data_IF_262832209785
#
_entry.id   IF_262832209785
#
_cell.length_a   1.000
_cell.length_b   1.000
_cell.length_c   1.000
_cell.angle_alpha   90.00
_cell.angle_beta   90.00
_cell.angle_gamma   90.00
#
_symmetry.space_group_name_H-M   'P 1'
#
loop_
_entity.id
_entity.type
_entity.pdbx_description
1 polymer ?
#
# COMPACT_ATOMS: atom_id res chain seq x y z
N UNK A 1 -30.85 6.55 -64.84
CA UNK A 1 -29.57 6.09 -64.50
C UNK A 1 -29.47 6.73 -63.00
N UNK A 2 -30.10 6.76 -62.27
CA UNK A 2 -30.01 5.70 -60.85
C UNK A 2 -28.91 5.45 -60.07
N UNK A 3 -28.73 5.83 -58.99
CA UNK A 3 -27.74 5.70 -58.05
C UNK A 3 -29.20 5.36 -56.91
N UNK A 4 -28.89 3.66 -56.22
CA UNK A 4 -29.53 3.30 -55.28
C UNK A 4 -28.79 3.19 -54.11
N UNK A 5 -29.77 2.92 -52.81
CA UNK A 5 -29.16 2.71 -51.52
C UNK A 5 -28.45 1.30 -51.32
N UNK A 6 -27.88 1.70 -50.25
CA UNK A 6 -27.57 0.49 -49.40
C UNK A 6 -26.53 0.98 -48.11
N UNK A 7 -26.70 0.92 -46.98
CA UNK A 7 -27.22 -0.01 -45.82
C UNK A 7 -26.21 -0.35 -45.16
N UNK A 8 -25.95 0.50 -44.16
CA UNK A 8 -25.09 0.04 -43.03
C UNK A 8 -25.72 -0.19 -41.91
N UNK A 9 -26.06 -1.82 -41.52
CA UNK A 9 -26.05 -2.67 -40.52
C UNK A 9 -25.75 -2.08 -39.29
N UNK A 10 -25.88 -1.80 -38.23
CA UNK A 10 -25.45 -1.06 -36.97
C UNK A 10 -24.80 -2.72 -36.29
N UNK A 11 -24.03 -2.89 -35.97
CA UNK A 11 -23.42 -4.12 -35.01
C UNK A 11 -23.44 -3.60 -34.04
N UNK A 12 -23.81 -4.12 -32.89
CA UNK A 12 -23.93 -3.61 -31.61
C UNK A 12 -22.71 -4.25 -31.26
N UNK A 13 -21.83 -3.75 -30.12
CA UNK A 13 -20.76 -3.95 -29.21
C UNK A 13 -21.33 -5.96 -28.24
N UNK A 14 -20.34 -6.72 -28.60
CA UNK A 14 -20.81 -7.45 -27.68
C UNK A 14 -21.20 -7.60 -26.23
N UNK A 15 -21.89 -7.89 -25.79
CA UNK A 15 -23.01 -8.15 -24.08
C UNK A 15 -21.77 -8.78 -23.59
N UNK A 16 -20.97 -7.67 -22.63
CA UNK A 16 -20.06 -8.47 -21.47
C UNK A 16 -21.08 -9.28 -20.73
N UNK A 17 -20.22 -10.78 -19.89
CA UNK A 17 -20.59 -11.50 -19.21
C UNK A 17 -21.32 -11.27 -18.26
N UNK A 18 -22.85 -11.57 -17.89
CA UNK A 18 -23.70 -10.93 -17.10
C UNK A 18 -23.20 -11.38 -16.05
N UNK A 19 -23.03 -10.48 -14.80
CA UNK A 19 -23.19 -10.73 -13.44
C UNK A 19 -23.93 -11.85 -12.73
N UNK A 20 -23.26 -12.50 -11.80
CA UNK A 20 -23.42 -13.85 -11.20
C UNK A 20 -24.72 -12.88 -9.78
N UNK A 21 -25.84 -14.06 -10.19
CA UNK A 21 -26.94 -13.64 -9.21
C UNK A 21 -26.09 -14.02 -8.11
N UNK A 22 -25.94 -12.43 -6.70
CA UNK A 22 -25.30 -12.96 -5.43
C UNK A 22 -23.94 -11.96 -5.53
N UNK A 23 -23.69 -10.85 -6.25
CA UNK A 23 -22.62 -10.08 -5.73
C UNK A 23 -23.04 -8.78 -4.89
N UNK A 24 -22.78 -8.33 -4.03
CA UNK A 24 -23.05 -7.33 -3.43
C UNK A 24 -22.52 -6.15 -3.86
N UNK A 25 -23.53 -5.03 -4.49
CA UNK A 25 -23.35 -3.97 -5.16
C UNK A 25 -22.11 -3.39 -4.25
N UNK A 26 -21.25 -2.63 -5.42
CA UNK A 26 -20.45 -1.90 -5.47
C UNK A 26 -20.43 -0.52 -4.30
N UNK A 27 -19.67 -0.44 -3.20
CA UNK A 27 -20.34 0.93 -2.79
C UNK A 27 -19.80 2.24 -3.59
N UNK A 28 -21.01 2.29 -4.07
CA UNK A 28 -21.53 4.07 -4.70
C UNK A 28 -20.28 4.89 -3.69
N UNK A 29 -19.18 5.26 -4.33
CA UNK A 29 -18.75 6.41 -3.86
C UNK A 29 -19.29 7.76 -3.95
N UNK A 30 -19.90 8.21 -3.00
CA UNK A 30 -20.77 9.62 -3.21
C UNK A 30 -21.35 9.99 -1.81
N UNK A 31 -20.93 9.38 -0.70
CA UNK A 31 -21.90 10.18 0.27
C UNK A 31 -20.44 9.73 1.46
N UNK A 32 -19.95 10.55 2.39
CA UNK A 32 -18.99 10.60 3.56
C UNK A 32 -20.23 12.29 4.38
N UNK A 33 -20.75 12.03 5.61
CA UNK A 33 -21.17 12.40 6.31
C UNK A 33 -20.33 13.36 7.57
N UNK A 34 -20.33 14.26 7.50
CA UNK A 34 -18.87 15.05 8.13
C UNK A 34 -20.17 15.59 9.59
N UNK A 35 -20.05 14.96 10.49
CA UNK A 35 -20.21 15.50 11.81
C UNK A 35 -19.30 16.40 12.59
N UNK A 36 -19.47 17.74 12.85
CA UNK A 36 -18.82 18.46 13.37
C UNK A 36 -18.89 18.53 15.15
N UNK A 37 -18.02 18.28 15.88
CA UNK A 37 -18.21 18.71 17.20
C UNK A 37 -17.77 20.21 17.84
N UNK A 38 -18.81 20.79 17.85
CA UNK A 38 -18.96 22.37 17.90
C UNK A 38 -18.45 22.61 19.48
N UNK A 39 -17.41 22.66 19.76
CA UNK A 39 -17.05 23.43 20.99
C UNK A 39 -16.62 24.92 20.41
N UNK A 40 -18.00 25.53 21.01
CA UNK A 40 -18.13 27.05 20.98
C UNK A 40 -17.38 28.12 22.69
N UNK A 41 -16.14 28.36 22.07
CA UNK A 41 -15.86 29.47 22.88
C UNK A 41 -15.87 30.89 22.53
N UNK A 42 -17.07 31.91 22.58
CA UNK A 42 -17.61 32.77 22.19
C UNK A 42 -16.10 33.85 22.39
N UNK A 43 -15.76 34.36 21.44
CA UNK A 43 -15.28 35.55 21.64
C UNK A 43 -15.64 36.80 22.64
N UNK A 44 -14.99 37.42 23.50
CA UNK A 44 -16.13 38.63 24.38
C UNK A 44 -14.72 39.92 24.00
N UNK A 45 -15.86 40.69 23.38
CA UNK A 45 -15.89 42.27 23.24
C UNK A 45 -16.68 42.99 23.98
N UNK A 46 -16.37 43.26 25.18
CA UNK A 46 -17.16 44.80 25.85
C UNK A 46 -19.00 44.58 25.94
N UNK A 47 -19.93 44.39 26.72
CA UNK A 47 -21.08 44.79 27.14
C UNK A 47 -21.27 43.87 28.63
N UNK A 48 -20.75 44.72 29.60
CA UNK A 48 -21.63 43.89 31.25
C UNK A 48 -22.78 43.86 31.15
N UNK A 49 -23.25 42.78 30.75
CA UNK A 49 -24.33 42.12 31.69
C UNK A 49 -24.37 40.33 31.37
N UNK A 50 -23.02 40.12 31.73
CA UNK A 50 -23.06 38.09 31.81
C UNK A 50 -24.51 37.56 32.50
N UNK A 51 -25.54 37.41 31.55
CA UNK A 51 -26.31 36.29 32.51
C UNK A 51 -25.58 34.88 32.35
N UNK A 52 -24.84 34.80 33.44
CA UNK A 52 -24.42 33.04 33.40
C UNK A 52 -25.78 32.50 33.12
N UNK A 53 -25.52 31.79 31.96
CA UNK A 53 -26.12 30.40 31.26
C UNK A 53 -26.12 29.78 32.44
N UNK A 54 -26.84 28.87 33.16
CA UNK A 54 -26.66 27.68 34.14
C UNK A 54 -26.29 26.86 33.37
N UNK A 55 -25.00 26.25 33.43
CA UNK A 55 -24.46 24.98 33.03
C UNK A 55 -24.77 24.03 34.11
N UNK A 56 -26.00 23.47 33.05
CA UNK A 56 -26.37 22.14 33.75
C UNK A 56 -25.54 21.32 33.72
N UNK A 57 -24.44 21.10 34.97
CA UNK A 57 -24.16 19.63 35.45
C UNK A 57 -24.89 18.63 35.45
N UNK A 58 -25.59 18.00 34.67
CA UNK A 58 -26.24 16.89 34.68
C UNK A 58 -25.20 15.72 35.34
N UNK A 59 -25.29 15.27 36.43
CA UNK A 59 -24.31 14.33 37.40
C UNK A 59 -25.22 12.72 36.59
N UNK A 60 -25.02 12.24 35.81
CA UNK A 60 -25.46 10.76 35.33
C UNK A 60 -24.35 9.39 36.32
N UNK A 61 -25.18 8.71 36.56
CA UNK A 61 -24.54 7.56 36.60
C UNK A 61 -23.40 6.72 35.57
N UNK A 62 -22.49 6.24 36.27
CA UNK A 62 -21.33 5.95 35.42
C UNK A 62 -21.73 5.10 34.36
N UNK A 63 -23.27 4.09 34.64
CA UNK A 63 -23.87 3.17 34.42
C UNK A 63 -24.61 4.06 33.01
N UNK A 64 -25.28 5.28 33.38
CA UNK A 64 -25.83 5.47 32.20
C UNK A 64 -25.20 6.39 31.45
N UNK A 65 -23.98 6.85 31.45
CA UNK A 65 -22.82 7.31 30.96
C UNK A 65 -22.18 6.60 30.04
N UNK A 66 -21.68 5.87 30.38
CA UNK A 66 -20.92 4.25 29.78
C UNK A 66 -22.74 4.03 28.97
N UNK A 67 -23.38 3.87 29.11
CA UNK A 67 -24.42 3.32 28.62
C UNK A 67 -24.99 4.44 27.02
N UNK A 68 -24.96 5.36 27.33
CA UNK A 68 -25.02 6.44 26.32
C UNK A 68 -23.47 6.43 25.55
N UNK A 69 -22.60 6.37 25.49
CA UNK A 69 -21.77 6.23 25.06
C UNK A 69 -21.27 4.90 24.72
N UNK A 70 -21.40 4.04 25.00
CA UNK A 70 -22.21 2.55 24.29
C UNK A 70 -23.24 2.25 23.36
N UNK A 71 -24.27 3.34 23.78
CA UNK A 71 -25.11 3.36 22.43
C UNK A 71 -25.25 3.82 21.08
N UNK A 72 -24.01 4.82 21.23
CA UNK A 72 -23.48 5.46 20.16
C UNK A 72 -22.69 5.02 19.20
N UNK A 73 -21.55 4.08 20.10
CA UNK A 73 -20.49 3.12 19.33
C UNK A 73 -21.11 2.58 18.32
N UNK A 74 -22.45 1.48 18.68
CA UNK A 74 -23.24 0.80 18.50
C UNK A 74 -23.85 0.92 17.51
N UNK A 75 -25.00 2.08 17.25
CA UNK A 75 -25.31 2.69 16.46
C UNK A 75 -24.91 3.16 15.48
N UNK A 76 -23.59 3.79 15.45
CA UNK A 76 -22.80 3.98 14.24
C UNK A 76 -22.19 2.57 13.65
N UNK A 77 -21.71 1.24 14.51
CA UNK A 77 -21.78 0.00 13.62
C UNK A 77 -22.66 0.03 12.55
N UNK A 78 -24.15 0.22 13.06
CA UNK A 78 -25.10 -0.35 13.25
C UNK A 78 -25.76 0.76 11.80
N UNK A 79 -25.18 1.95 11.52
CA UNK A 79 -25.11 3.10 10.56
C UNK A 79 -24.27 2.57 9.24
N UNK A 80 -23.10 2.23 9.75
CA UNK A 80 -22.02 2.01 8.72
C UNK A 80 -22.60 0.57 8.05
N UNK A 81 -23.01 -0.36 8.96
CA UNK A 81 -23.61 -1.94 8.16
C UNK A 81 -24.85 -1.63 7.43
N UNK A 82 -25.93 -0.93 7.65
CA UNK A 82 -26.86 -0.76 7.02
C UNK A 82 -27.07 0.30 5.94
N UNK A 83 -26.22 1.22 5.98
CA UNK A 83 -25.89 2.30 4.77
C UNK A 83 -24.76 2.01 4.05
N UNK A 84 -23.85 1.33 4.75
CA UNK A 84 -22.76 0.65 3.60
C UNK A 84 -22.31 2.39 3.46
N UNK A 85 -21.85 3.39 3.91
CA UNK A 85 -21.58 4.81 4.60
C UNK A 85 -20.26 4.57 5.13
N UNK A 86 -19.39 5.17 5.03
CA UNK A 86 -18.08 4.67 5.93
C UNK A 86 -18.33 6.80 6.98
N UNK A 87 -18.58 6.62 8.24
CA UNK A 87 -18.79 7.73 9.19
C UNK A 87 -17.57 8.20 9.83
N UNK A 88 -17.40 9.33 9.64
CA UNK A 88 -15.47 9.77 10.33
C UNK A 88 -15.83 11.01 11.52
N UNK A 89 -15.68 11.15 12.21
CA UNK A 89 -15.64 12.53 13.22
C UNK A 89 -13.81 13.02 13.39
N UNK A 90 -14.56 14.10 13.50
CA UNK A 90 -13.10 15.00 13.49
C UNK A 90 -13.23 15.70 15.02
N UNK A 91 -12.04 16.30 15.58
CA UNK A 91 -12.12 17.01 16.97
C UNK A 91 -11.85 18.52 16.63
N UNK A 92 -11.44 19.20 15.33
CA UNK A 92 -11.49 20.38 14.92
C UNK A 92 -11.83 20.81 13.86
N UNK A 93 -12.25 21.90 13.46
CA UNK A 93 -12.23 22.42 12.03
C UNK A 93 -11.26 22.25 10.98
N UNK A 94 -9.79 22.15 11.97
CA UNK A 94 -8.70 22.32 10.92
C UNK A 94 -8.34 21.05 10.11
N UNK A 95 -9.01 19.54 11.00
CA UNK A 95 -9.09 18.28 11.06
C UNK A 95 -10.22 18.06 9.54
N UNK A 96 -11.28 18.95 9.75
CA UNK A 96 -12.03 18.78 8.37
C UNK A 96 -11.54 19.36 7.21
N UNK A 97 -10.62 20.56 7.48
CA UNK A 97 -10.27 21.43 6.76
C UNK A 97 -8.96 20.09 5.39
N UNK A 98 -8.69 19.84 6.12
CA UNK A 98 -7.39 18.62 6.18
C UNK A 98 -7.99 17.18 5.49
N UNK A 99 -8.84 16.83 6.03
CA UNK A 99 -9.56 15.86 5.14
C UNK A 99 -10.07 16.06 4.31
N UNK A 100 -10.51 17.12 3.79
CA UNK A 100 -11.40 18.09 2.40
C UNK A 100 -10.79 17.79 1.25
N UNK A 101 -9.09 17.99 1.58
CA UNK A 101 -8.27 18.47 1.35
C UNK A 101 -7.54 17.16 0.37
N UNK A 102 -7.33 15.70 1.80
CA UNK A 102 -6.92 15.12 0.90
C UNK A 102 -7.85 13.82 0.44
N UNK A 103 -9.17 14.18 0.70
CA UNK A 103 -11.10 13.56 0.20
C UNK A 103 -10.69 14.01 -1.44
N UNK A 104 -10.59 15.39 -1.54
CA UNK A 104 -11.14 16.39 -2.90
C UNK A 104 -9.60 15.17 -3.77
N UNK A 105 -7.99 15.52 -3.36
CA UNK A 105 -6.96 14.64 -4.15
C UNK A 105 -7.62 13.03 -4.41
N UNK A 106 -7.99 12.82 -3.72
CA UNK A 106 -8.27 11.30 -3.40
C UNK A 106 -9.36 11.10 -5.05
N UNK A 107 -10.43 11.84 -5.03
CA UNK A 107 -11.39 11.48 -5.61
C UNK A 107 -10.74 12.14 -7.41
N UNK A 108 -9.85 13.26 -7.06
CA UNK A 108 -9.37 13.69 -8.30
C UNK A 108 -8.32 12.54 -9.01
N UNK A 109 -7.70 11.91 -8.13
CA UNK A 109 -6.64 10.85 -8.74
C UNK A 109 -7.06 9.36 -8.80
N UNK A 110 -8.50 9.12 -8.37
CA UNK A 110 -9.19 7.64 -8.60
C UNK A 110 -9.17 7.81 -9.95
N UNK A 111 -9.80 8.08 -10.77
CA UNK A 111 -9.58 7.43 -12.15
C UNK A 111 -8.59 6.88 -13.04
N UNK A 112 -7.55 8.15 -12.03
CA UNK A 112 -6.35 7.86 -12.93
C UNK A 112 -5.90 6.49 -12.50
N UNK A 113 -5.50 6.66 -10.75
CA UNK A 113 -5.37 5.24 -10.15
C UNK A 113 -5.79 4.02 -10.87
N UNK A 114 -7.18 3.94 -11.09
CA UNK A 114 -8.16 2.70 -11.62
C UNK A 114 -7.12 2.17 -13.28
N UNK A 115 -7.27 3.13 -14.17
CA UNK A 115 -6.17 3.22 -15.16
C UNK A 115 -5.04 2.25 -15.16
N UNK A 116 -4.15 3.08 -14.51
CA UNK A 116 -2.93 2.30 -13.65
C UNK A 116 -3.45 1.43 -13.28
N UNK A 117 -4.21 0.56 -12.30
CA UNK A 117 -4.52 -0.84 -12.03
C UNK A 117 -4.82 -1.67 -13.11
N UNK A 118 -4.73 -0.93 -14.51
CA UNK A 118 -5.20 -2.14 -15.50
C UNK A 118 -3.80 -2.36 -16.69
N UNK A 119 -2.55 -2.20 -16.39
CA UNK A 119 -1.74 -1.95 -16.98
C UNK A 119 -0.90 -3.19 -16.32
N UNK A 120 -1.52 -4.47 -15.71
CA UNK A 120 -0.93 -5.44 -15.80
C UNK A 120 0.51 -5.79 -15.11
N UNK A 121 0.95 -4.84 -14.20
CA UNK A 121 2.47 -4.82 -13.25
C UNK A 121 1.92 -3.65 -12.42
N UNK A 122 1.22 -4.24 -11.78
CA UNK A 122 0.59 -3.57 -9.95
C UNK A 122 1.64 -3.07 -9.33
N UNK A 123 2.86 -4.15 -9.37
CA UNK A 123 3.94 -4.07 -8.57
C UNK A 123 4.72 -2.84 -8.94
N UNK A 124 5.00 -2.18 -10.13
CA UNK A 124 5.70 -1.03 -10.81
C UNK A 124 4.80 0.22 -10.56
N UNK A 125 3.80 0.36 -10.28
CA UNK A 125 3.05 1.47 -10.38
C UNK A 125 2.63 1.96 -9.30
N UNK A 126 2.47 1.22 -7.98
CA UNK A 126 1.66 1.69 -6.81
C UNK A 126 2.87 2.29 -5.35
N UNK A 127 4.41 1.58 -6.01
CA UNK A 127 5.22 1.72 -5.12
C UNK A 127 5.90 3.49 -4.93
N UNK A 128 5.55 4.43 -4.69
CA UNK A 128 6.02 5.78 -4.10
C UNK A 128 7.07 5.29 -3.15
N UNK A 129 7.09 4.39 -2.67
CA UNK A 129 8.48 3.93 -1.99
C UNK A 129 9.85 3.49 -2.78
N UNK A 130 9.61 3.11 -4.11
CA UNK A 130 10.45 3.00 -4.42
C UNK A 130 10.91 3.80 -6.05
N UNK A 131 11.46 5.19 -5.53
CA UNK A 131 11.83 6.08 -6.27
C UNK A 131 13.07 5.26 -6.30
N UNK A 132 13.34 5.14 -8.15
CA UNK A 132 14.37 5.51 -8.73
C UNK A 132 15.97 5.75 -7.92
N UNK A 133 16.74 4.65 -7.89
CA UNK A 133 18.26 5.75 -7.83
C UNK A 133 19.18 6.42 -9.08
N UNK A 134 19.47 7.82 -8.54
CA UNK A 134 19.89 8.28 -9.58
C UNK A 134 21.29 7.77 -10.03
N UNK A 135 21.75 7.70 -11.49
CA UNK A 135 23.12 6.94 -11.64
C UNK A 135 23.67 8.06 -12.35
N UNK A 136 24.51 8.75 -12.38
CA UNK A 136 25.60 9.27 -13.04
C UNK A 136 26.20 8.82 -13.80
N UNK A 137 26.38 9.13 -15.70
CA UNK A 137 27.03 8.80 -16.67
C UNK A 137 28.51 8.16 -15.98
N UNK A 138 29.13 7.88 -14.99
CA UNK A 138 30.63 7.59 -14.40
C UNK A 138 30.49 6.27 -14.02
N UNK A 139 29.01 5.67 -13.82
CA UNK A 139 28.05 4.41 -12.93
C UNK A 139 28.06 4.88 -11.69
N UNK A 140 28.37 5.37 -11.15
CA UNK A 140 28.10 6.27 -9.44
C UNK A 140 26.63 6.30 -9.68
N UNK A 141 26.46 5.11 -8.56
CA UNK A 141 25.01 5.13 -7.92
C UNK A 141 24.47 2.90 -8.53
N UNK A 142 25.13 2.88 -9.47
CA UNK A 142 24.81 1.43 -9.92
C UNK A 142 25.16 0.32 -8.54
N UNK A 143 26.04 0.32 -7.56
CA UNK A 143 26.02 -0.37 -6.46
C UNK A 143 25.02 0.03 -5.76
N UNK A 144 24.35 0.85 -5.37
CA UNK A 144 23.09 1.14 -4.90
C UNK A 144 21.99 0.83 -5.81
N UNK A 145 21.76 0.86 -6.77
CA UNK A 145 20.99 0.08 -7.79
C UNK A 145 20.79 -1.59 -7.69
N UNK A 146 22.08 -1.59 -7.23
CA UNK A 146 22.14 -3.37 -7.30
C UNK A 146 21.76 -3.72 -5.77
N UNK A 147 21.92 -3.18 -5.14
CA UNK A 147 21.67 -3.42 -3.42
C UNK A 147 19.88 -3.42 -3.35
N UNK A 148 19.50 -2.46 -3.96
CA UNK A 148 18.22 -2.08 -4.22
C UNK A 148 17.22 -3.43 -4.78
N UNK A 149 17.78 -3.66 -5.81
CA UNK A 149 17.16 -4.87 -6.99
C UNK A 149 17.36 -6.13 -6.00
N UNK A 150 18.47 -6.34 -4.38
CA UNK A 150 18.65 -7.51 -4.15
C UNK A 150 17.24 -7.26 -3.07
N UNK A 151 17.19 -6.14 -2.93
CA UNK A 151 16.27 -5.63 -1.82
C UNK A 151 14.24 -5.91 -1.58
N UNK A 152 14.12 -6.02 -3.60
CA UNK A 152 13.11 -6.15 -4.05
C UNK A 152 12.33 -7.83 -4.02
N UNK A 153 13.54 -8.96 -2.98
CA UNK A 153 13.25 -10.27 -2.95
C UNK A 153 12.02 -10.04 -1.56
N UNK A 154 11.02 -11.01 -1.72
CA UNK A 154 10.44 -10.89 -0.14
C UNK A 154 11.21 -11.30 0.60
N UNK A 155 11.06 -10.81 2.18
CA UNK A 155 11.66 -10.66 3.15
C UNK A 155 13.36 -10.67 3.12
N UNK A 156 13.45 -10.38 2.20
CA UNK A 156 15.12 -9.59 2.56
C UNK A 156 15.40 -7.95 2.67
N UNK A 157 15.61 -8.05 4.38
CA UNK A 157 16.32 -6.67 4.84
C UNK A 157 16.93 -5.97 4.34
N UNK A 158 17.35 -4.81 4.47
CA UNK A 158 18.41 -3.89 4.24
C UNK A 158 19.78 -4.66 4.41
N UNK A 159 20.14 -5.17 5.86
CA UNK A 159 21.51 -5.65 6.14
C UNK A 159 21.81 -7.40 5.04
N UNK A 160 20.38 -7.32 4.95
CA UNK A 160 20.71 -9.05 4.01
C UNK A 160 21.41 -8.97 3.06
N UNK A 161 20.62 -7.34 2.10
CA UNK A 161 21.30 -6.80 0.88
C UNK A 161 22.29 -6.41 0.99
N UNK A 162 23.02 -5.76 1.67
CA UNK A 162 24.32 -5.32 1.98
C UNK A 162 25.08 -6.57 1.90
N UNK A 163 25.17 -7.23 3.08
CA UNK A 163 25.78 -8.43 2.57
C UNK A 163 25.99 -9.42 1.28
N UNK A 164 24.71 -9.66 0.95
CA UNK A 164 25.22 -10.00 -0.54
C UNK A 164 25.89 -9.45 -1.62
N UNK A 165 25.55 -7.66 -1.63
CA UNK A 165 26.17 -6.95 -2.70
C UNK A 165 27.10 -6.86 -2.14
N UNK A 166 27.99 -6.78 -0.64
CA UNK A 166 29.04 -7.35 -0.44
C UNK A 166 29.73 -8.43 -0.44
N UNK A 167 29.28 -9.34 -0.98
CA UNK A 167 30.34 -10.96 -1.61
C UNK A 167 30.29 -10.46 -2.79
N UNK A 168 29.24 -9.99 -3.83
CA UNK A 168 29.03 -9.81 -4.91
C UNK A 168 28.48 -8.55 -5.54
N UNK A 169 29.69 -7.74 -5.40
CA UNK A 169 29.30 -6.13 -6.01
C UNK A 169 28.82 -5.71 -7.80
N UNK A 170 28.70 -6.79 -8.33
CA UNK A 170 27.72 -6.80 -9.70
C UNK A 170 27.16 -7.79 -9.72
N UNK A 171 26.12 -7.79 -10.32
CA UNK A 171 25.62 -9.11 -11.17
C UNK A 171 26.39 -10.08 -11.52
N UNK A 172 26.87 -9.37 -12.59
CA UNK A 172 27.91 -10.07 -13.44
C UNK A 172 29.15 -11.22 -12.64
N UNK A 173 29.09 -10.54 -11.03
CA UNK A 173 30.35 -11.40 -10.44
C UNK A 173 29.09 -12.57 -9.59
N UNK A 174 27.98 -12.28 -9.54
CA UNK A 174 27.51 -13.37 -8.94
C UNK A 174 27.05 -14.65 -9.93
N UNK A 175 26.62 -14.37 -11.55
CA UNK A 175 26.35 -15.17 -12.35
C UNK A 175 27.58 -15.62 -12.57
N UNK A 176 28.61 -14.93 -12.79
CA UNK A 176 30.00 -15.94 -12.82
C UNK A 176 30.54 -16.72 -11.78
N UNK A 177 30.05 -16.21 -10.65
CA UNK A 177 29.85 -17.44 -9.15
C UNK A 177 29.34 -18.33 -9.75
N UNK A 178 27.76 -18.21 -10.00
CA UNK A 178 26.88 -19.55 -10.48
C UNK A 178 27.31 -20.55 -11.66
N UNK A 179 27.91 -19.81 -12.39
CA UNK A 179 28.35 -20.48 -13.76
C UNK A 179 29.98 -21.35 -13.45
N UNK A 180 30.57 -20.95 -12.31
CA UNK A 180 31.94 -22.18 -11.57
C UNK A 180 31.08 -23.15 -10.79
N UNK A 181 29.77 -22.96 -10.34
CA UNK A 181 29.38 -24.61 -9.68
C UNK A 181 29.24 -25.27 -10.44
N UNK A 182 30.01 -26.29 -9.62
CA UNK A 182 29.31 -27.81 -10.00
C UNK A 182 28.13 -29.07 -10.16
N UNK A 183 27.28 -28.30 -9.11
CA UNK A 183 25.97 -28.62 -9.38
C UNK A 183 24.99 -27.99 -9.06
N UNK A 184 23.42 -27.62 -9.48
CA UNK A 184 22.61 -27.29 -8.87
C UNK A 184 22.51 -26.93 -7.43
N UNK A 185 22.56 -28.04 -6.90
CA UNK A 185 22.31 -27.99 -5.49
C UNK A 185 23.50 -26.72 -4.67
N UNK A 186 24.87 -26.92 -5.38
CA UNK A 186 25.91 -25.67 -4.73
C UNK A 186 25.16 -24.56 -5.23
N UNK A 187 24.57 -23.82 -6.40
CA UNK A 187 24.04 -22.76 -7.22
C UNK A 187 23.24 -22.57 -6.01
N UNK A 188 22.15 -23.49 -5.74
CA UNK A 188 20.95 -22.79 -5.01
C UNK A 188 21.33 -22.81 -3.55
N UNK A 189 22.80 -22.78 -3.14
CA UNK A 189 23.00 -22.45 -1.40
C UNK A 189 24.46 -21.99 -1.47
N UNK A 190 24.66 -21.23 -2.95
CA UNK A 190 25.92 -20.25 -2.61
C UNK A 190 26.01 -19.26 -2.03
N UNK A 191 25.15 -18.46 -1.91
CA UNK A 191 24.61 -17.19 -0.72
C UNK A 191 23.55 -17.97 0.55
N UNK A 192 24.01 -18.99 0.65
CA UNK A 192 23.33 -19.67 1.91
C UNK A 192 23.90 -19.61 3.32
N UNK A 193 24.96 -19.17 3.12
CA UNK A 193 26.40 -19.15 4.18
C UNK A 193 26.73 -17.54 4.35
N UNK A 194 26.41 -16.91 3.92
CA UNK A 194 26.55 -15.17 4.07
C UNK A 194 26.36 -14.74 4.89
N UNK A 195 27.52 -13.93 5.75
CA UNK A 195 26.60 -13.71 7.22
C UNK A 195 26.06 -12.62 7.07
N UNK A 196 25.25 -12.02 7.90
CA UNK A 196 24.56 -10.92 7.95
C UNK A 196 24.96 -10.19 9.63
N UNK A 197 25.39 -9.42 9.51
CA UNK A 197 25.57 -8.72 10.81
C UNK A 197 24.48 -8.09 11.29
N UNK A 198 23.97 -8.01 12.37
CA UNK A 198 22.69 -6.99 12.51
C UNK A 198 23.11 -6.32 13.92
N UNK A 199 23.23 -4.98 14.17
CA UNK A 199 23.83 -3.92 15.43
C UNK A 199 25.52 -4.31 15.29
N UNK A 200 25.68 -2.89 16.36
CA UNK A 200 26.66 -2.79 16.07
C UNK A 200 27.50 -3.10 17.63
N UNK A 201 28.86 -3.16 17.78
CA UNK A 201 28.97 -3.47 19.49
C UNK A 201 28.71 -5.04 19.79
N UNK A 202 28.86 -5.20 21.31
CA UNK A 202 28.21 -6.68 22.38
C UNK A 202 27.01 -7.04 22.15
N UNK A 203 25.91 -6.27 21.84
CA UNK A 203 24.60 -6.64 20.79
C UNK A 203 24.30 -7.42 19.72
N UNK A 204 25.91 -7.15 18.54
CA UNK A 204 26.22 -8.08 17.30
C UNK A 204 25.37 -9.16 17.49
N UNK A 205 23.81 -9.21 16.67
CA UNK A 205 23.85 -10.70 16.32
C UNK A 205 24.15 -11.03 14.69
N UNK A 206 24.52 -12.28 14.50
CA UNK A 206 25.00 -12.76 13.43
C UNK A 206 24.52 -13.64 12.90
N UNK A 207 23.40 -13.62 11.64
CA UNK A 207 22.37 -14.52 11.30
C UNK A 207 23.06 -14.87 9.93
N UNK A 208 22.42 -15.95 9.18
CA UNK A 208 22.97 -16.28 7.39
C UNK A 208 21.72 -16.15 7.02
N UNK A 209 21.88 -15.92 5.51
CA UNK A 209 20.81 -15.40 4.60
C UNK A 209 19.88 -16.87 4.49
N UNK A 210 20.56 -17.71 4.47
CA UNK A 210 19.82 -18.87 4.80
C UNK A 210 19.64 -19.61 3.05
N UNK A 211 19.15 -20.89 3.12
CA UNK A 211 19.11 -21.61 2.17
C UNK A 211 18.17 -21.21 1.11
N UNK A 212 16.80 -20.97 1.16
CA UNK A 212 15.60 -20.54 0.60
C UNK A 212 15.83 -18.94 0.06
N UNK A 213 16.39 -18.34 0.56
CA UNK A 213 16.91 -16.85 -0.15
C UNK A 213 18.01 -16.84 -1.43
N UNK A 214 19.03 -17.62 -0.78
CA UNK A 214 19.57 -17.83 -1.80
C UNK A 214 19.51 -19.21 -3.34
N UNK A 215 18.50 -19.42 -2.77
CA UNK A 215 17.79 -20.61 -3.28
C UNK A 215 16.91 -19.31 -4.94
N UNK A 216 15.62 -19.16 -4.03
CA UNK A 216 15.04 -17.30 -4.95
C UNK A 216 16.27 -16.46 -5.66
N UNK A 217 17.15 -16.22 -5.12
CA UNK A 217 17.78 -15.19 -6.02
C UNK A 217 18.84 -15.93 -7.11
N UNK A 218 19.36 -17.36 -6.83
CA UNK A 218 19.77 -18.15 -7.69
C UNK A 218 18.92 -18.06 -9.14
N UNK A 219 17.42 -18.25 -8.56
CA UNK A 219 16.39 -19.04 -9.47
C UNK A 219 15.71 -17.66 -10.26
N UNK A 220 15.62 -16.70 -9.82
CA UNK A 220 15.45 -15.21 -10.45
C UNK A 220 16.58 -15.12 -11.27
N UNK A 221 17.34 -15.42 -11.32
CA UNK A 221 18.84 -14.53 -11.73
C UNK A 221 19.14 -15.26 -12.96
N UNK A 222 18.68 -16.80 -13.13
CA UNK A 222 19.18 -17.69 -13.84
C UNK A 222 18.07 -18.17 -14.94
N UNK A 223 16.94 -18.62 -14.64
CA UNK A 223 15.51 -18.79 -15.27
C UNK A 223 15.17 -17.59 -16.42
N UNK A 224 14.79 -18.44 -17.54
CA UNK A 224 14.52 -17.97 -18.37
C UNK A 224 12.65 -17.97 -18.45
N UNK A 225 12.42 -18.38 -17.53
CA UNK A 225 10.76 -18.46 -17.21
C UNK A 225 10.07 -17.55 -16.61
N UNK A 226 9.47 -16.58 -16.99
CA UNK A 226 9.08 -15.57 -16.50
C UNK A 226 8.21 -15.48 -15.57
N UNK A 227 7.55 -16.64 -15.59
CA UNK A 227 6.26 -16.95 -14.89
C UNK A 227 6.42 -17.49 -13.76
N UNK A 228 7.64 -18.12 -13.39
CA UNK A 228 8.49 -18.93 -12.37
C UNK A 228 7.85 -18.29 -10.97
N UNK A 229 7.74 -18.93 -9.71
CA UNK A 229 7.28 -18.82 -8.78
C UNK A 229 8.55 -19.03 -8.06
N UNK A 230 9.22 -17.82 -7.33
CA UNK A 230 10.54 -18.28 -6.20
C UNK A 230 9.76 -18.77 -5.25
N UNK A 231 8.63 -18.63 -4.40
CA UNK A 231 8.56 -18.89 -2.98
C UNK A 231 7.82 -20.37 -2.92
N UNK A 232 8.81 -21.30 -2.63
CA UNK A 232 7.98 -22.71 -2.81
C UNK A 232 7.22 -22.86 -1.82
N UNK A 233 5.91 -23.57 -2.16
CA UNK A 233 5.13 -23.59 -1.24
C UNK A 233 5.59 -25.27 -0.39
N UNK A 234 5.83 -25.35 0.70
CA UNK A 234 6.47 -26.18 1.51
C UNK A 234 5.02 -26.61 2.43
#
# INVERSE_FOLDING_TARGET
MAAAAGGAEGRSPPSGPSPRPGSPPSPAWGSAVVVLSSDSEPETEDGDEWTEEPNVLVLLRLEEFLSMVRGYKQALVDLQLCTQVPVTFFASWEEVGEFATMFSKAVAEAPYKRQQENTGFSFYLENKWCRGVKVDPSGKGLFEVWKRQIQQFNRVSLEMAEAVVTAYPSPQLLDQAYSRCSSEQERENLLANILVRRGEGVTATSRRIGPELSRRIYLQMTSHDPDLYLDATG
#
